data_IF_009224493061
#
_entry.id   IF_009224493061
#
_cell.length_a   1.000
_cell.length_b   1.000
_cell.length_c   1.000
_cell.angle_alpha   90.00
_cell.angle_beta   90.00
_cell.angle_gamma   90.00
#
_symmetry.space_group_name_H-M   'P 1'
#
loop_
_entity.id
_entity.type
_entity.pdbx_description
1 polymer ?
#
# COMPACT_ATOMS: atom_id res chain seq x y z
N UNK A 1 -9.90 -9.94 -0.74
CA UNK A 1 -10.22 -9.35 0.36
C UNK A 1 -12.02 -8.20 0.29
N UNK A 2 -11.35 -7.32 0.29
CA UNK A 2 -12.43 -6.18 0.15
C UNK A 2 -14.10 -6.45 -0.51
N UNK A 3 -13.82 -7.60 -1.30
CA UNK A 3 -14.84 -7.45 -2.68
C UNK A 3 -15.23 -8.39 -2.07
N UNK A 4 -14.87 -9.49 -1.90
CA UNK A 4 -15.40 -11.00 -0.94
C UNK A 4 -16.12 -10.74 0.36
N UNK A 5 -15.28 -9.69 1.33
CA UNK A 5 -16.56 -9.43 2.55
C UNK A 5 -18.16 -8.82 1.80
N UNK A 6 -17.65 -7.65 1.19
CA UNK A 6 -18.72 -7.23 0.03
C UNK A 6 -19.98 -7.90 -0.10
N UNK A 7 -19.25 -8.56 -1.00
CA UNK A 7 -20.43 -10.37 -1.41
C UNK A 7 -21.12 -11.06 -0.31
N UNK A 8 -20.16 -11.39 0.64
CA UNK A 8 -21.09 -11.79 1.72
C UNK A 8 -21.32 -11.13 2.68
N UNK A 9 -21.35 -10.20 3.22
CA UNK A 9 -22.15 -8.85 3.92
C UNK A 9 -23.13 -7.91 3.13
N UNK A 10 -22.99 -7.41 1.91
CA UNK A 10 -23.43 -6.34 1.22
C UNK A 10 -22.90 -5.12 2.44
N UNK A 11 -22.02 -4.84 2.77
CA UNK A 11 -21.65 -4.15 4.30
C UNK A 11 -20.15 -3.13 3.64
N UNK A 12 -20.92 -2.17 3.05
CA UNK A 12 -19.14 -1.19 2.92
C UNK A 12 -18.72 -0.89 4.45
N UNK A 13 -19.10 -1.01 5.39
CA UNK A 13 -18.51 -0.51 6.68
C UNK A 13 -17.39 -2.14 7.01
N UNK A 14 -17.56 -2.81 6.71
CA UNK A 14 -17.37 -4.35 7.12
C UNK A 14 -16.12 -4.02 6.09
N UNK A 15 -16.32 -3.71 4.78
CA UNK A 15 -14.97 -3.33 3.62
C UNK A 15 -13.95 -2.18 4.25
N UNK A 16 -14.16 -1.30 4.90
CA UNK A 16 -13.45 -0.74 5.71
C UNK A 16 -12.56 -0.74 6.75
N UNK A 17 -13.65 -1.95 7.55
CA UNK A 17 -12.96 -2.81 9.00
C UNK A 17 -12.11 -3.62 8.65
N UNK A 18 -12.47 -4.72 7.98
CA UNK A 18 -11.67 -5.52 7.38
C UNK A 18 -9.99 -4.77 6.77
N UNK A 19 -10.25 -3.57 6.27
CA UNK A 19 -8.74 -3.38 5.38
C UNK A 19 -7.85 -2.44 6.82
N UNK A 20 -8.44 -1.84 7.55
CA UNK A 20 -7.85 -1.68 8.91
C UNK A 20 -7.65 -2.75 9.87
N UNK A 21 -8.37 -3.53 10.12
CA UNK A 21 -8.04 -5.11 10.72
C UNK A 21 -6.84 -5.48 9.92
N UNK A 22 -6.48 -5.92 8.70
CA UNK A 22 -5.07 -6.10 8.22
C UNK A 22 -3.99 -5.22 8.43
N UNK A 23 -4.02 -3.80 9.01
CA UNK A 23 -3.19 -2.95 9.13
C UNK A 23 -3.10 -3.27 10.67
N UNK A 24 -3.78 -3.54 11.38
CA UNK A 24 -3.73 -3.18 13.17
C UNK A 24 -2.41 -3.76 14.04
N UNK A 25 -2.40 -5.02 13.58
CA UNK A 25 -1.33 -5.89 13.89
C UNK A 25 0.48 -5.46 13.56
N UNK A 26 0.31 -4.18 12.31
CA UNK A 26 1.50 -3.77 12.04
C UNK A 26 2.65 -2.83 12.66
N UNK A 27 1.84 -3.17 14.28
CA UNK A 27 2.93 -2.38 15.12
C UNK A 27 3.75 -3.09 15.98
N UNK A 28 3.58 -4.46 15.55
CA UNK A 28 4.25 -5.67 16.05
C UNK A 28 5.42 -5.68 14.44
N UNK A 29 5.40 -5.51 13.84
CA UNK A 29 6.63 -4.96 12.56
C UNK A 29 8.37 -4.69 13.64
N UNK A 30 7.44 -3.74 14.50
CA UNK A 30 8.92 -2.57 14.96
C UNK A 30 9.19 -3.96 16.07
N UNK A 31 8.77 -5.17 16.62
CA UNK A 31 9.44 -5.75 16.95
C UNK A 31 10.39 -7.44 16.02
N UNK A 32 9.83 -7.20 14.68
CA UNK A 32 9.98 -8.16 13.34
C UNK A 32 11.24 -8.12 13.01
N UNK A 33 11.85 -6.66 13.04
CA UNK A 33 13.16 -6.62 12.63
C UNK A 33 14.02 -7.37 13.32
N UNK A 34 14.17 -7.12 14.89
CA UNK A 34 15.48 -7.64 15.55
C UNK A 34 14.78 -9.50 16.01
N UNK A 35 14.17 -9.89 15.46
CA UNK A 35 13.79 -11.53 15.49
C UNK A 35 14.12 -11.84 14.23
N UNK A 36 13.83 -11.25 12.50
CA UNK A 36 14.31 -11.87 11.52
C UNK A 36 15.85 -11.63 11.48
N UNK A 37 16.70 -10.61 11.85
CA UNK A 37 17.87 -10.60 12.09
C UNK A 37 18.93 -11.71 12.64
N UNK A 38 18.19 -12.58 13.20
CA UNK A 38 18.35 -13.65 14.21
C UNK A 38 18.50 -14.91 13.52
N UNK A 39 17.51 -14.67 12.15
CA UNK A 39 17.05 -16.59 11.41
C UNK A 39 17.70 -16.02 10.00
N UNK A 40 17.71 -17.41 9.13
CA UNK A 40 18.75 -16.73 7.90
C UNK A 40 17.36 -15.89 7.35
N UNK A 41 17.59 -15.31 6.72
CA UNK A 41 16.84 -14.36 5.65
C UNK A 41 15.64 -15.76 4.67
N UNK A 42 16.31 -16.30 4.09
CA UNK A 42 15.42 -16.94 3.46
C UNK A 42 14.45 -17.65 4.40
N UNK A 43 15.14 -18.57 5.02
CA UNK A 43 13.63 -19.05 5.86
C UNK A 43 12.79 -18.74 7.12
N UNK A 44 12.98 -16.92 7.14
CA UNK A 44 11.98 -16.06 7.44
C UNK A 44 11.51 -15.87 6.22
N UNK A 45 11.64 -15.50 4.97
CA UNK A 45 10.65 -15.40 4.02
C UNK A 45 9.74 -16.87 3.46
N UNK A 46 10.41 -18.25 3.89
CA UNK A 46 9.56 -18.94 3.36
C UNK A 46 8.92 -19.51 4.24
N UNK A 47 8.72 -18.67 5.50
CA UNK A 47 7.80 -19.12 6.58
C UNK A 47 6.55 -18.33 6.41
N UNK A 48 6.64 -16.98 6.06
CA UNK A 48 5.73 -16.33 5.87
C UNK A 48 5.32 -16.42 4.86
N UNK A 49 5.58 -17.11 3.47
CA UNK A 49 4.96 -17.53 2.15
C UNK A 49 3.92 -18.70 3.03
N UNK A 50 4.69 -19.83 3.56
CA UNK A 50 3.94 -20.88 3.67
C UNK A 50 2.76 -20.41 4.66
N UNK A 51 2.80 -19.53 5.79
CA UNK A 51 1.88 -19.60 6.67
C UNK A 51 0.63 -18.53 5.81
N UNK A 52 1.00 -18.10 4.94
CA UNK A 52 0.16 -17.36 4.11
C UNK A 52 -0.60 -18.07 3.21
N UNK A 53 0.37 -19.18 2.94
CA UNK A 53 -0.52 -20.44 2.28
C UNK A 53 -1.27 -21.06 2.87
N UNK A 54 -1.11 -21.59 4.48
CA UNK A 54 -1.65 -21.97 5.66
C UNK A 54 -2.96 -21.10 5.56
N UNK A 55 -2.97 -19.62 5.77
CA UNK A 55 -4.34 -18.96 6.03
C UNK A 55 -4.95 -18.72 4.64
N UNK A 56 -4.77 -19.36 3.45
CA UNK A 56 -5.16 -19.19 2.18
C UNK A 56 -6.11 -20.80 2.08
N UNK A 57 -5.29 -21.74 2.66
CA UNK A 57 -6.29 -22.92 3.31
C UNK A 57 -7.08 -23.14 3.98
N UNK A 58 -7.27 -22.38 4.77
CA UNK A 58 -7.89 -22.37 6.10
C UNK A 58 -9.61 -21.53 5.39
N UNK A 59 -9.17 -20.52 4.33
CA UNK A 59 -10.23 -19.58 3.76
C UNK A 59 -10.87 -20.85 3.19
N UNK A 60 -10.28 -21.22 2.57
CA UNK A 60 -10.73 -22.99 1.20
C UNK A 60 -11.44 -23.40 2.11
N UNK A 61 -11.27 -24.34 3.31
CA UNK A 61 -11.68 -24.78 3.92
C UNK A 61 -13.26 -24.45 4.56
N UNK A 62 -13.21 -23.32 4.93
CA UNK A 62 -14.57 -22.47 5.77
C UNK A 62 -14.94 -22.29 4.09
N UNK A 63 -14.67 -21.78 3.29
CA UNK A 63 -16.03 -21.40 2.12
C UNK A 63 -16.15 -22.98 1.48
N UNK A 64 -15.76 -24.28 1.70
CA UNK A 64 -16.10 -25.59 1.17
C UNK A 64 -17.42 -26.14 2.05
N UNK A 65 -16.67 -26.04 3.05
CA UNK A 65 -17.59 -26.43 4.30
C UNK A 65 -18.82 -26.01 4.89
N UNK A 66 -19.02 -24.67 3.97
CA UNK A 66 -20.08 -23.53 4.15
C UNK A 66 -20.42 -23.16 5.74
N UNK A 67 -19.41 -23.35 6.72
CA UNK A 67 -19.13 -22.98 7.95
C UNK A 67 -18.32 -21.17 8.08
N UNK A 68 -18.24 -20.92 6.70
CA UNK A 68 -17.43 -19.61 6.62
C UNK A 68 -18.64 -17.83 7.41
N UNK A 69 -17.71 -17.55 8.19
CA UNK A 69 -18.55 -16.40 9.14
C UNK A 69 -17.47 -15.05 8.94
N UNK A 70 -18.34 -13.55 9.04
CA UNK A 70 -17.17 -12.61 8.79
C UNK A 70 -16.67 -12.34 9.76
N UNK A 71 -16.42 -13.31 11.11
CA UNK A 71 -15.52 -13.14 12.03
C UNK A 71 -14.02 -13.73 11.40
N UNK A 72 -14.19 -14.66 11.36
CA UNK A 72 -13.44 -15.60 10.05
C UNK A 72 -12.42 -14.91 9.24
N UNK A 73 -13.16 -14.08 8.27
CA UNK A 73 -12.55 -13.41 7.88
C UNK A 73 -11.39 -12.10 8.29
N UNK A 74 -12.07 -11.43 9.44
CA UNK A 74 -11.16 -10.50 10.62
C UNK A 74 -10.05 -11.80 10.77
N UNK A 75 -10.15 -12.35 11.71
CA UNK A 75 -9.26 -13.05 12.23
C UNK A 75 -8.55 -13.06 11.24
N UNK A 76 -8.58 -13.31 10.32
CA UNK A 76 -7.23 -13.95 8.89
C UNK A 76 -6.83 -13.42 8.31
N UNK A 77 -7.67 -11.80 8.45
CA UNK A 77 -6.92 -10.63 7.80
C UNK A 77 -5.81 -10.23 9.24
N UNK A 78 -6.47 -9.95 9.84
CA UNK A 78 -5.21 -9.77 10.82
C UNK A 78 -4.34 -10.44 11.18
N UNK A 79 -3.77 -11.67 11.20
CA UNK A 79 -2.97 -12.83 11.46
C UNK A 79 -2.19 -12.77 10.39
N UNK A 80 -2.56 -12.46 8.97
CA UNK A 80 -1.55 -12.62 7.57
C UNK A 80 -1.46 -10.86 7.87
N UNK A 81 -1.66 -9.59 8.09
CA UNK A 81 -1.25 -8.23 8.05
C UNK A 81 0.07 -8.84 9.44
N UNK A 82 -0.29 -9.49 10.11
CA UNK A 82 1.00 -9.44 11.56
C UNK A 82 1.81 -10.08 10.54
N UNK A 83 1.57 -11.50 9.78
CA UNK A 83 2.44 -12.40 9.46
C UNK A 83 3.36 -11.81 8.04
N UNK A 84 2.62 -10.56 7.20
CA UNK A 84 2.92 -9.91 6.13
C UNK A 84 3.78 -9.09 6.73
N UNK A 85 4.28 -8.60 7.87
CA UNK A 85 5.51 -7.65 8.41
C UNK A 85 6.72 -8.02 8.06
N UNK A 86 7.32 -9.23 8.19
CA UNK A 86 8.30 -9.94 7.89
C UNK A 86 8.56 -9.81 6.54
N UNK A 87 7.84 -10.06 5.58
CA UNK A 87 7.78 -10.02 4.64
C UNK A 87 8.67 -8.99 3.40
N UNK A 88 8.99 -7.88 3.52
CA UNK A 88 9.32 -6.69 3.13
C UNK A 88 10.42 -6.48 3.74
N UNK A 89 11.20 -6.57 5.05
CA UNK A 89 12.70 -6.46 4.97
C UNK A 89 13.24 -7.72 4.71
N UNK A 90 12.52 -9.21 5.22
CA UNK A 90 13.41 -10.35 4.88
C UNK A 90 13.38 -10.26 3.40
N UNK A 91 12.32 -10.06 2.36
CA UNK A 91 13.13 -9.82 0.99
C UNK A 91 14.17 -8.81 0.54
N UNK A 92 14.18 -7.41 1.43
CA UNK A 92 15.19 -6.57 0.74
C UNK A 92 16.59 -7.04 1.31
N UNK A 93 16.76 -7.59 2.67
CA UNK A 93 17.63 -8.32 3.17
C UNK A 93 18.43 -9.35 2.34
N UNK A 94 17.61 -10.44 1.70
CA UNK A 94 18.02 -11.40 1.27
C UNK A 94 18.31 -10.72 -0.13
N UNK A 95 18.00 -9.89 -0.70
CA UNK A 95 18.74 -9.26 -2.14
C UNK A 95 20.30 -8.85 -2.29
N UNK A 96 19.96 -8.37 -0.57
CA UNK A 96 21.14 -7.85 -0.63
C UNK A 96 22.63 -8.80 0.11
N UNK A 97 22.01 -10.08 1.08
CA UNK A 97 22.60 -10.87 1.08
C UNK A 97 23.32 -11.88 -0.03
N UNK A 98 22.46 -11.68 -1.50
CA UNK A 98 22.23 -12.79 -2.68
C UNK A 98 23.25 -12.43 -3.35
N UNK A 99 23.94 -10.96 -3.35
CA UNK A 99 24.28 -10.61 -4.61
C UNK A 99 25.26 -9.94 -4.59
N UNK A 100 26.67 -9.47 -4.98
CA UNK A 100 27.61 -8.45 -4.88
C UNK A 100 27.62 -7.50 -4.72
N UNK A 101 28.39 -6.27 -4.09
CA UNK A 101 28.03 -5.13 -4.02
C UNK A 101 27.53 -3.98 -4.83
N UNK A 102 28.18 -4.53 -6.28
CA UNK A 102 27.83 -3.72 -7.27
C UNK A 102 26.32 -3.87 -7.45
N UNK A 103 26.20 -5.36 -7.33
CA UNK A 103 24.65 -5.62 -7.95
C UNK A 103 23.77 -5.25 -7.09
N UNK A 104 24.01 -4.83 -6.06
CA UNK A 104 22.24 -4.84 -4.94
C UNK A 104 21.64 -4.27 -5.37
N UNK A 105 22.13 -2.80 -5.98
CA UNK A 105 20.90 -2.00 -6.60
C UNK A 105 20.13 -2.22 -7.87
N UNK A 106 20.88 -3.16 -8.81
CA UNK A 106 19.93 -3.50 -9.69
C UNK A 106 19.37 -4.95 -8.73
N UNK A 107 19.77 -5.64 -8.17
CA UNK A 107 18.59 -6.68 -7.59
C UNK A 107 17.38 -5.83 -6.72
N UNK A 108 17.54 -4.65 -6.03
CA UNK A 108 16.15 -4.00 -5.16
C UNK A 108 15.24 -3.63 -6.57
N UNK A 109 16.14 -2.98 -7.50
CA UNK A 109 15.46 -2.89 -9.10
C UNK A 109 14.15 -3.68 -9.32
N UNK A 110 15.22 -4.98 -9.62
CA UNK A 110 14.61 -6.09 -10.25
C UNK A 110 13.57 -6.39 -9.19
N UNK A 111 13.60 -6.80 -7.72
CA UNK A 111 12.78 -6.67 -6.70
C UNK A 111 11.59 -5.86 -7.00
N UNK A 112 11.64 -4.65 -7.25
CA UNK A 112 10.66 -3.15 -7.00
C UNK A 112 9.74 -3.64 -8.07
N UNK A 113 10.70 -3.96 -9.54
CA UNK A 113 9.74 -4.44 -10.90
C UNK A 113 8.79 -5.12 -10.32
N UNK A 114 9.83 -6.25 -10.10
CA UNK A 114 8.00 -7.67 -9.77
C UNK A 114 6.99 -7.42 -9.00
N UNK A 115 7.21 -6.44 -7.97
CA UNK A 115 6.12 -5.93 -6.84
C UNK A 115 5.00 -4.92 -7.46
N UNK A 116 5.96 -4.25 -8.99
CA UNK A 116 4.66 -3.18 -9.23
C UNK A 116 3.96 -4.03 -10.89
N UNK A 117 4.77 -5.03 -10.96
CA UNK A 117 3.83 -5.99 -12.05
C UNK A 117 2.87 -6.47 -11.20
N UNK A 118 3.07 -7.01 -10.19
CA UNK A 118 2.15 -7.68 -9.17
C UNK A 118 1.19 -7.17 -8.90
N UNK A 119 1.39 -5.32 -8.37
CA UNK A 119 0.25 -4.42 -8.15
C UNK A 119 -0.43 -4.24 -9.21
N UNK A 120 -0.31 -4.30 -10.26
CA UNK A 120 -0.39 -4.43 -12.06
C UNK A 120 -1.63 -5.56 -12.14
N UNK A 121 -0.68 -6.37 -12.11
CA UNK A 121 -1.50 -7.70 -13.07
C UNK A 121 -2.52 -8.61 -12.02
N UNK A 122 -1.92 -8.31 -10.48
CA UNK A 122 -2.56 -8.98 -9.75
C UNK A 122 -4.21 -9.17 -9.13
N UNK A 123 -4.81 -8.00 -9.90
CA UNK A 123 -6.21 -7.53 -9.65
C UNK A 123 -7.21 -8.14 -10.50
N UNK A 124 -6.20 -7.63 -11.36
CA UNK A 124 -7.24 -8.33 -12.87
C UNK A 124 -7.49 -9.90 -13.08
N UNK A 125 -6.14 -10.40 -12.34
CA UNK A 125 -5.99 -12.26 -12.33
C UNK A 125 -7.07 -12.49 -11.27
N UNK A 126 -6.84 -12.14 -10.06
CA UNK A 126 -7.75 -12.43 -9.15
C UNK A 126 -9.30 -12.38 -9.18
N UNK A 127 -9.26 -11.09 -9.93
CA UNK A 127 -10.67 -10.77 -10.57
C UNK A 127 -11.50 -11.85 -11.21
N UNK A 128 -10.68 -11.74 -12.65
CA UNK A 128 -10.86 -12.79 -12.84
C UNK A 128 -11.27 -14.43 -12.54
N UNK A 129 -10.51 -14.72 -11.80
CA UNK A 129 -10.39 -15.77 -11.18
C UNK A 129 -11.56 -16.37 -10.43
N UNK A 130 -11.80 -15.21 -9.86
CA UNK A 130 -13.25 -14.95 -8.42
C UNK A 130 -14.20 -14.80 -9.46
N UNK A 131 -14.49 -14.53 -11.02
CA UNK A 131 -15.40 -14.80 -11.93
C UNK A 131 -15.64 -16.47 -12.08
N UNK A 132 -14.46 -16.63 -12.54
CA UNK A 132 -14.96 -18.16 -13.20
C UNK A 132 -14.91 -19.32 -12.55
N UNK A 133 -14.24 -19.17 -11.25
CA UNK A 133 -14.13 -20.48 -10.51
C UNK A 133 -14.61 -19.83 -9.09
N UNK A 134 -15.17 -18.90 -8.50
CA UNK A 134 -15.60 -17.95 -7.26
C UNK A 134 -14.26 -18.30 -6.36
N UNK A 135 -14.86 -17.81 -5.39
CA UNK A 135 -14.18 -17.47 -3.95
C UNK A 135 -13.22 -18.75 -4.11
N UNK A 136 -13.60 -19.77 -4.04
CA UNK A 136 -12.83 -21.27 -3.63
C UNK A 136 -11.83 -20.96 -4.61
N UNK A 137 -12.17 -21.00 -5.75
CA UNK A 137 -10.93 -21.46 -7.07
C UNK A 137 -9.60 -19.92 -6.40
N UNK A 138 -10.44 -18.70 -6.39
CA UNK A 138 -9.31 -17.93 -6.44
C UNK A 138 -8.10 -17.79 -5.31
N UNK A 139 -9.01 -18.68 -3.89
CA UNK A 139 -8.17 -18.70 -2.77
C UNK A 139 -7.49 -20.17 -2.94
N UNK A 140 -8.05 -21.06 -3.91
CA UNK A 140 -6.93 -22.32 -4.31
C UNK A 140 -5.28 -21.62 -5.06
N UNK A 141 -5.72 -20.82 -5.88
CA UNK A 141 -4.95 -19.81 -6.91
C UNK A 141 -3.66 -19.53 -6.23
N UNK A 142 -4.24 -18.59 -5.03
CA UNK A 142 -3.59 -18.03 -3.84
C UNK A 142 -2.97 -18.65 -3.02
N UNK A 143 -3.32 -20.02 -2.41
CA UNK A 143 -2.54 -20.34 -2.22
C UNK A 143 -1.19 -21.39 -2.44
N UNK A 144 -1.45 -21.34 -3.68
CA UNK A 144 -1.06 -22.28 -5.24
C UNK A 144 0.93 -21.59 -4.96
N UNK A 145 0.28 -20.47 -5.27
CA UNK A 145 1.55 -19.38 -5.62
C UNK A 145 1.90 -18.89 -4.02
N UNK A 146 1.66 -18.82 -2.91
CA UNK A 146 2.36 -18.64 -1.88
C UNK A 146 2.99 -20.22 -1.69
N UNK A 147 3.00 -20.79 -1.64
CA UNK A 147 3.40 -22.68 -2.07
C UNK A 147 4.77 -22.28 -2.85
N UNK A 148 4.20 -22.19 -3.95
CA UNK A 148 5.68 -21.85 -4.76
C UNK A 148 6.62 -21.03 -4.64
N UNK A 149 6.04 -19.49 -3.78
CA UNK A 149 6.97 -18.80 -3.29
C UNK A 149 8.00 -18.92 -2.50
N UNK A 150 7.20 -19.43 -1.42
CA UNK A 150 8.04 -20.61 -0.22
C UNK A 150 9.18 -21.43 -0.61
N UNK A 151 8.53 -22.36 -1.52
CA UNK A 151 9.73 -23.18 -2.21
C UNK A 151 10.70 -22.72 -2.56
N UNK A 152 10.44 -21.67 -3.52
CA UNK A 152 11.71 -20.84 -4.16
C UNK A 152 12.54 -19.78 -2.97
N UNK A 153 11.94 -19.70 -2.36
CA UNK A 153 12.72 -19.01 -0.91
C UNK A 153 13.70 -19.74 -0.67
N UNK A 154 13.08 -21.20 -0.46
CA UNK A 154 13.89 -21.99 0.42
C UNK A 154 15.41 -22.41 -0.56
N UNK A 155 15.09 -22.28 -1.85
CA UNK A 155 16.45 -22.91 -2.96
C UNK A 155 17.55 -21.79 -3.06
N UNK A 156 16.88 -20.28 -2.30
CA UNK A 156 17.84 -18.67 -2.31
C UNK A 156 18.61 -19.35 -1.35
N UNK A 157 20.19 -19.23 -1.46
CA UNK A 157 21.16 -19.27 -0.96
C UNK A 157 21.78 -18.24 -0.44
N UNK A 158 21.27 -17.70 0.79
CA UNK A 158 22.19 -16.35 2.00
C UNK A 158 23.31 -16.68 2.23
N UNK A 159 24.12 -15.88 2.37
CA UNK A 159 25.53 -16.41 2.88
C UNK A 159 25.42 -15.95 4.68
N UNK A 160 24.55 -15.54 5.22
CA UNK A 160 24.19 -15.13 6.29
C UNK A 160 25.01 -14.51 6.57
N UNK A 161 24.46 -12.75 6.54
CA UNK A 161 24.96 -11.55 6.83
C UNK A 161 25.20 -11.65 7.98
N UNK A 162 26.56 -10.68 8.91
CA UNK A 162 26.52 -10.66 10.21
C UNK A 162 25.44 -10.21 10.57
N UNK A 163 25.52 -10.24 12.00
CA UNK A 163 23.97 -10.04 12.88
C UNK A 163 23.85 -8.30 13.22
N UNK A 164 23.51 -7.75 12.28
CA UNK A 164 23.65 -6.07 12.28
C UNK A 164 23.32 -5.74 13.73
N UNK A 165 23.99 -4.27 13.94
CA UNK A 165 24.21 -3.81 15.19
C UNK A 165 22.72 -3.62 15.65
N UNK A 166 22.32 -4.28 17.04
CA UNK A 166 21.30 -4.14 17.85
C UNK A 166 20.62 -2.76 17.26
N UNK A 167 19.10 -2.86 16.90
CA UNK A 167 18.09 -1.74 16.23
C UNK A 167 18.60 -0.67 17.66
N UNK A 168 18.47 0.65 17.53
CA UNK A 168 17.82 1.41 18.32
C UNK A 168 16.42 0.88 18.63
N UNK A 169 15.98 1.44 19.99
CA UNK A 169 14.85 0.83 20.26
C UNK A 169 14.01 1.98 19.82
N UNK A 170 12.72 1.40 19.09
CA UNK A 170 11.75 1.97 17.96
C UNK A 170 11.18 3.31 18.42
N UNK A 171 11.07 3.13 19.98
CA UNK A 171 10.55 4.26 20.58
C UNK A 171 11.45 5.77 20.71
N UNK A 172 13.26 5.31 21.10
CA UNK A 172 13.38 5.94 20.86
C UNK A 172 14.59 7.05 19.50
N UNK A 173 13.96 5.82 18.60
CA UNK A 173 14.16 6.11 16.81
C UNK A 173 13.05 7.36 16.32
N UNK A 174 11.91 7.05 16.76
CA UNK A 174 10.34 7.56 16.55
C UNK A 174 10.57 9.31 17.34
N UNK A 175 11.03 9.27 18.74
CA UNK A 175 11.49 10.38 19.52
C UNK A 175 12.15 10.86 18.72
N UNK A 176 13.55 10.44 18.67
CA UNK A 176 14.43 11.49 17.88
C UNK A 176 14.06 12.04 16.58
N UNK A 177 13.72 11.10 15.70
CA UNK A 177 12.49 11.40 14.25
C UNK A 177 11.68 12.69 14.70
N UNK A 178 10.52 12.78 15.86
CA UNK A 178 10.24 13.83 15.56
C UNK A 178 10.79 14.90 15.92
N UNK A 179 11.46 14.83 16.96
CA UNK A 179 12.63 16.18 17.46
C UNK A 179 13.06 16.43 16.10
N UNK A 180 14.02 15.90 15.42
CA UNK A 180 14.31 16.32 14.22
C UNK A 180 13.80 16.97 13.11
N UNK A 181 12.49 16.11 12.94
CA UNK A 181 11.44 16.71 11.77
C UNK A 181 11.18 18.19 12.54
N UNK A 182 10.95 18.28 13.70
CA UNK A 182 10.00 19.31 14.73
C UNK A 182 10.76 20.97 13.69
N UNK A 183 12.34 21.13 13.45
CA UNK A 183 12.55 22.07 13.06
C UNK A 183 12.50 22.31 11.73
N UNK A 184 12.20 21.54 10.96
CA UNK A 184 12.37 21.02 9.35
C UNK A 184 11.05 21.54 8.51
N UNK A 185 10.68 22.54 8.22
CA UNK A 185 9.33 22.84 7.92
C UNK A 185 8.76 21.56 6.43
N UNK A 186 10.04 21.43 5.44
CA UNK A 186 10.08 20.78 4.29
C UNK A 186 9.47 19.21 5.05
N UNK A 187 10.44 18.58 5.95
CA UNK A 187 10.48 17.30 6.76
C UNK A 187 8.82 17.16 6.95
N UNK A 188 8.15 18.78 7.71
CA UNK A 188 7.05 17.73 8.72
C UNK A 188 6.09 18.03 7.84
N UNK A 189 6.23 18.90 6.87
CA UNK A 189 5.06 19.07 6.26
C UNK A 189 4.81 18.34 4.78
N UNK A 190 5.97 17.41 4.60
CA UNK A 190 5.94 15.89 3.99
C UNK A 190 5.44 14.88 4.54
N UNK A 191 5.61 15.00 5.67
CA UNK A 191 5.04 13.65 6.27
C UNK A 191 3.90 14.29 7.09
N UNK A 192 3.03 15.57 6.91
CA UNK A 192 1.36 15.67 6.89
C UNK A 192 0.97 15.22 5.84
N UNK A 193 1.89 15.74 4.57
CA UNK A 193 1.14 14.84 3.11
C UNK A 193 1.44 13.45 3.59
N UNK A 194 2.11 12.55 3.87
CA UNK A 194 2.01 10.99 4.07
C UNK A 194 0.17 10.85 4.43
N UNK A 195 0.63 11.90 5.63
CA UNK A 195 -0.73 10.98 6.85
C UNK A 195 -2.40 11.36 5.96
N UNK A 196 -2.29 12.37 4.72
CA UNK A 196 -3.13 13.05 4.23
C UNK A 196 -3.29 11.62 2.62
N UNK A 197 -2.48 11.62 2.09
CA UNK A 197 -1.90 10.23 1.32
C UNK A 197 -2.50 9.34 1.83
N UNK A 198 -2.23 8.64 2.83
CA UNK A 198 -2.28 7.25 3.50
C UNK A 198 -4.00 7.20 4.07
N UNK A 199 -4.67 8.35 4.70
CA UNK A 199 -6.01 8.42 5.53
C UNK A 199 -7.19 8.41 4.32
N UNK A 200 -6.47 9.47 2.94
CA UNK A 200 -8.15 9.58 1.98
C UNK A 200 -7.40 8.98 0.83
N UNK A 201 -6.48 8.86 0.16
CA UNK A 201 -6.18 8.72 -0.95
C UNK A 201 -6.06 6.85 -1.37
N UNK A 202 -5.09 6.67 -0.87
CA UNK A 202 -4.80 4.95 -0.53
C UNK A 202 -6.30 4.29 -0.36
N UNK A 203 -6.89 4.54 1.04
CA UNK A 203 -8.01 4.48 1.44
C UNK A 203 -9.29 4.48 0.36
N UNK A 204 -9.42 5.59 -0.77
CA UNK A 204 -10.04 5.29 -1.61
C UNK A 204 -9.69 4.42 -2.92
N UNK A 205 -8.62 4.12 -3.24
CA UNK A 205 -8.14 2.90 -3.83
C UNK A 205 -8.53 1.35 -3.38
N UNK A 206 -8.31 1.17 -2.00
CA UNK A 206 -8.37 -0.18 -1.25
C UNK A 206 -9.84 -0.32 -0.91
N UNK A 207 -10.29 0.70 -0.35
CA UNK A 207 -11.89 0.47 0.10
C UNK A 207 -13.15 1.19 -0.10
N UNK A 208 -12.63 2.30 -1.25
CA UNK A 208 -14.32 2.90 -2.08
C UNK A 208 -14.00 2.33 -3.32
N UNK A 209 -13.38 2.13 -4.11
CA UNK A 209 -13.08 1.29 -5.54
C UNK A 209 -13.86 -0.08 -5.58
N UNK A 210 -13.70 -0.65 -4.73
CA UNK A 210 -14.45 -1.89 -4.62
C UNK A 210 -15.68 -1.89 -4.22
N UNK A 211 -16.46 -0.71 -3.33
CA UNK A 211 -17.38 -1.14 -3.21
C UNK A 211 -18.36 -0.18 -3.88
N UNK A 212 -17.74 0.80 -4.92
CA UNK A 212 -18.46 1.94 -6.25
C UNK A 212 -18.39 1.18 -7.47
N UNK A 213 -17.31 -0.05 -7.70
CA UNK A 213 -17.35 -1.04 -8.73
C UNK A 213 -18.59 -1.93 -8.93
N UNK A 214 -19.09 -2.03 -7.27
CA UNK A 214 -19.92 -3.40 -6.95
C UNK A 214 -21.45 -2.41 -7.13
N UNK A 215 -21.61 -1.36 -6.10
CA UNK A 215 -23.00 -0.72 -6.38
C UNK A 215 -23.47 0.37 -6.93
N UNK A 216 -22.29 0.87 -7.67
CA UNK A 216 -22.60 2.15 -8.33
C UNK A 216 -22.15 1.72 -10.15
N UNK A 217 -21.58 0.79 -10.50
CA UNK A 217 -20.74 0.68 -11.75
C UNK A 217 -22.08 -0.61 -12.15
N UNK A 218 -22.33 -1.58 -10.83
CA UNK A 218 -22.96 -2.84 -11.16
C UNK A 218 -21.83 -3.53 -11.78
N UNK A 219 -20.58 -3.73 -11.68
CA UNK A 219 -19.48 -4.32 -11.95
C UNK A 219 -19.62 -5.59 -11.49
N UNK A 220 -19.04 -6.79 -11.83
CA UNK A 220 -18.62 -8.34 -11.25
C UNK A 220 -17.06 -8.26 -10.99
N UNK A 221 -16.46 -9.09 -10.12
CA UNK A 221 -14.89 -9.33 -9.62
C UNK A 221 -13.97 -8.73 -11.04
N UNK A 222 -14.31 -9.45 -12.06
CA UNK A 222 -13.65 -8.94 -13.00
C UNK A 222 -13.48 -7.58 -13.59
N UNK A 223 -14.58 -7.21 -13.89
CA UNK A 223 -14.93 -5.81 -14.01
C UNK A 223 -14.17 -4.87 -12.70
N UNK A 224 -13.91 -5.14 -11.46
CA UNK A 224 -12.82 -4.80 -10.53
C UNK A 224 -12.07 -5.17 -10.57
N UNK A 225 -11.32 -6.04 -11.11
CA UNK A 225 -10.19 -6.72 -11.59
C UNK A 225 -9.43 -5.35 -13.08
N UNK A 226 -9.96 -5.53 -13.73
CA UNK A 226 -10.17 -4.12 -14.90
C UNK A 226 -9.82 -3.03 -14.45
N UNK A 227 -10.79 -2.61 -13.46
CA UNK A 227 -10.53 -0.83 -12.86
C UNK A 227 -9.35 -0.89 -11.61
N UNK A 228 -8.68 -1.69 -11.11
CA UNK A 228 -7.64 -2.01 -10.52
C UNK A 228 -6.55 -1.81 -11.67
N UNK A 229 -6.31 -2.71 -12.44
CA UNK A 229 -5.36 -2.51 -13.97
C UNK A 229 -5.38 -1.56 -14.07
N UNK A 230 -6.41 -0.41 -14.85
CA UNK A 230 -6.08 0.62 -15.20
C UNK A 230 -5.58 1.50 -13.95
N UNK A 231 -5.95 1.46 -12.71
CA UNK A 231 -5.19 2.37 -11.55
C UNK A 231 -3.81 2.03 -11.65
N UNK A 232 -3.30 0.67 -11.55
CA UNK A 232 -1.92 -0.17 -12.05
C UNK A 232 -1.10 0.41 -12.99
N UNK A 233 -1.81 0.71 -14.81
CA UNK A 233 -0.85 0.45 -15.31
C UNK A 233 -1.25 2.86 -15.21
N UNK A 234 -1.64 3.73 -14.98
CA UNK A 234 -1.05 4.55 -14.44
C UNK A 234 -0.24 4.77 -13.44
N UNK A 235 -0.33 4.17 -12.81
CA UNK A 235 0.93 4.23 -11.64
C UNK A 235 2.28 3.92 -12.65
N UNK A 236 2.00 2.98 -13.01
CA UNK A 236 3.36 2.45 -13.70
C UNK A 236 3.96 3.50 -14.86
N UNK A 237 3.11 3.89 -15.58
CA UNK A 237 2.92 4.90 -16.70
C UNK A 237 3.73 6.01 -15.95
N UNK A 238 3.23 6.74 -14.95
CA UNK A 238 4.29 8.09 -14.46
C UNK A 238 5.16 7.90 -13.62
N UNK A 239 4.91 6.34 -13.17
CA UNK A 239 6.63 6.03 -12.42
C UNK A 239 7.80 5.98 -13.36
N UNK A 240 7.22 5.29 -14.83
CA UNK A 240 8.57 5.11 -15.67
C UNK A 240 8.90 7.13 -16.58
N UNK A 241 7.68 7.69 -16.74
CA UNK A 241 7.84 9.31 -16.82
C UNK A 241 8.84 9.61 -16.11
N UNK A 242 8.46 9.40 -15.02
CA UNK A 242 9.46 10.19 -13.88
C UNK A 242 10.81 9.51 -13.99
N UNK A 243 11.60 8.48 -13.81
CA UNK A 243 12.13 7.75 -13.96
C UNK A 243 13.17 8.35 -15.09
N UNK A 244 12.50 8.75 -16.58
CA UNK A 244 13.00 8.99 -18.21
C UNK A 244 13.33 10.91 -17.57
N UNK A 245 12.72 11.59 -16.56
CA UNK A 245 12.66 13.04 -17.31
C UNK A 245 14.32 13.24 -15.93
N UNK A 246 14.66 12.55 -14.87
CA UNK A 246 15.68 12.99 -14.11
C UNK A 246 14.82 14.10 -12.60
N UNK A 247 16.34 14.42 -12.33
CA UNK A 247 16.21 15.72 -10.71
C UNK A 247 16.64 16.81 -11.84
N UNK A 248 16.30 17.75 -11.28
CA UNK A 248 16.48 19.10 -11.88
C UNK A 248 15.36 20.25 -11.42
N UNK A 249 14.22 19.68 -11.00
CA UNK A 249 12.55 20.11 -11.00
C UNK A 249 12.28 20.95 -9.47
N UNK A 250 11.19 21.73 -9.35
CA UNK A 250 10.86 22.41 -8.12
C UNK A 250 9.72 20.64 -7.27
N UNK A 251 10.38 20.08 -7.05
CA UNK A 251 9.87 18.87 -6.12
C UNK A 251 8.55 19.57 -5.75
N UNK A 252 8.79 20.51 -4.81
CA UNK A 252 7.59 20.79 -3.84
C UNK A 252 6.11 21.04 -4.63
N UNK A 253 6.34 21.82 -5.77
CA UNK A 253 5.25 22.28 -6.71
C UNK A 253 4.67 20.69 -7.06
N UNK A 254 5.61 20.33 -7.72
CA UNK A 254 5.48 18.82 -8.59
C UNK A 254 4.33 17.55 -7.31
N UNK A 255 5.13 17.79 -6.47
CA UNK A 255 4.51 16.98 -5.35
C UNK A 255 2.93 17.53 -5.00
N UNK A 256 2.79 18.75 -4.71
CA UNK A 256 1.53 19.31 -4.35
C UNK A 256 0.83 19.42 -5.43
N UNK A 257 0.69 19.53 -6.63
CA UNK A 257 0.22 19.36 -7.82
C UNK A 257 -0.20 17.66 -8.19
N UNK A 258 0.59 16.84 -7.36
CA UNK A 258 -0.13 15.34 -8.27
C UNK A 258 -0.78 15.47 -7.00
N UNK A 259 -0.74 15.43 -5.54
CA UNK A 259 -1.73 15.24 -4.59
C UNK A 259 -3.18 16.10 -4.99
N UNK A 260 -3.14 16.90 -5.48
CA UNK A 260 -4.46 17.82 -6.25
C UNK A 260 -4.89 17.09 -7.17
N UNK A 261 -4.20 16.68 -8.19
CA UNK A 261 -4.12 16.02 -9.56
C UNK A 261 -5.11 14.38 -9.02
N UNK A 262 -4.51 14.03 -8.09
CA UNK A 262 -4.75 12.28 -7.43
C UNK A 262 -6.29 12.57 -6.57
N UNK A 263 -7.15 13.87 -6.01
CA UNK A 263 -8.16 13.95 -5.06
C UNK A 263 -8.80 14.70 -6.50
N UNK A 264 -8.64 15.43 -7.02
CA UNK A 264 -9.52 15.86 -8.38
C UNK A 264 -10.06 15.12 -8.99
N UNK A 265 -8.79 13.70 -9.45
CA UNK A 265 -9.61 12.42 -10.07
C UNK A 265 -10.61 11.65 -9.44
N UNK A 266 -10.42 11.53 -8.16
CA UNK A 266 -11.62 10.89 -7.41
C UNK A 266 -12.51 11.74 -7.15
N UNK A 267 -12.76 12.94 -6.97
CA UNK A 267 -14.14 13.90 -6.90
C UNK A 267 -14.35 13.55 -8.49
N UNK A 268 -13.75 13.59 -9.58
CA UNK A 268 -14.25 13.13 -10.83
C UNK A 268 -14.87 11.74 -10.91
N UNK A 269 -14.00 10.90 -10.00
CA UNK A 269 -14.62 9.89 -10.04
C UNK A 269 -15.90 9.45 -9.65
N UNK A 270 -16.12 9.94 -8.41
CA UNK A 270 -17.26 10.25 -7.52
C UNK A 270 -18.71 10.81 -8.46
N UNK A 271 -18.68 11.55 -9.57
CA UNK A 271 -19.63 11.47 -10.71
C UNK A 271 -19.67 10.76 -11.50
N UNK A 272 -19.00 9.80 -11.82
CA UNK A 272 -18.95 8.59 -12.46
C UNK A 272 -20.14 7.39 -12.50
N UNK A 273 -20.51 7.60 -13.81
CA UNK A 273 -21.87 6.68 -13.39
C UNK A 273 -21.39 5.27 -14.94
N UNK A 274 -20.29 5.18 -15.71
CA UNK A 274 -20.03 4.49 -16.67
C UNK A 274 -18.73 4.30 -16.29
N UNK A 275 -18.55 2.71 -16.72
CA UNK A 275 -17.52 2.05 -16.54
C UNK A 275 -16.51 2.72 -16.86
N UNK A 276 -16.09 2.52 -17.93
CA UNK A 276 -15.13 3.19 -19.03
C UNK A 276 -14.54 4.34 -18.94
N UNK A 277 -15.46 4.87 -18.61
CA UNK A 277 -14.94 6.48 -18.04
C UNK A 277 -14.31 6.36 -16.60
N UNK A 278 -15.35 5.68 -15.81
CA UNK A 278 -14.46 5.52 -14.15
C UNK A 278 -12.95 4.38 -14.57
N UNK A 279 -13.01 3.46 -15.59
CA UNK A 279 -11.60 3.17 -15.90
C UNK A 279 -10.43 3.63 -16.63
N UNK A 280 -10.77 5.19 -17.13
CA UNK A 280 -10.40 6.17 -17.69
C UNK A 280 -9.87 7.28 -16.40
N UNK A 281 -10.61 7.46 -15.55
CA UNK A 281 -10.38 8.43 -14.23
C UNK A 281 -9.10 7.77 -13.60
N UNK A 282 -9.26 6.17 -13.52
CA UNK A 282 -8.34 5.54 -12.64
C UNK A 282 -7.01 5.19 -13.13
N UNK A 283 -7.24 5.63 -14.05
CA UNK A 283 -5.88 5.82 -14.96
C UNK A 283 -5.04 7.18 -14.38
N UNK A 284 -5.60 8.40 -14.29
CA UNK A 284 -5.47 9.29 -14.19
C UNK A 284 -4.70 9.31 -12.53
N UNK A 285 -5.86 8.57 -11.46
CA UNK A 285 -6.13 8.40 -10.32
C UNK A 285 -4.01 7.62 -10.22
N UNK A 286 -4.02 6.62 -10.45
CA UNK A 286 -3.13 5.94 -10.51
C UNK A 286 -1.76 6.79 -10.79
N UNK A 287 -1.32 7.52 -12.05
CA UNK A 287 -0.59 8.44 -12.35
C UNK A 287 -0.28 9.75 -11.05
N UNK A 288 -1.59 10.33 -10.79
CA UNK A 288 -1.31 11.13 -9.34
C UNK A 288 -0.53 10.50 -8.09
N UNK A 289 -1.47 9.50 -7.86
CA UNK A 289 -0.67 8.06 -7.03
C UNK A 289 0.81 8.10 -7.01
N UNK A 290 1.52 7.35 -8.04
CA UNK A 290 2.56 7.43 -8.31
C UNK A 290 3.21 8.89 -8.12
N UNK A 291 3.48 9.73 -8.94
CA UNK A 291 3.68 10.99 -8.99
C UNK A 291 4.08 11.42 -7.24
N UNK A 292 3.15 11.40 -6.51
CA UNK A 292 2.79 11.96 -5.35
C UNK A 292 3.96 11.07 -4.70
N UNK A 293 3.90 9.84 -4.67
CA UNK A 293 4.66 8.78 -3.76
C UNK A 293 6.11 9.37 -3.98
N UNK A 294 6.54 9.35 -5.45
CA UNK A 294 7.70 9.45 -5.93
C UNK A 294 8.52 11.26 -5.89
N UNK A 295 7.81 12.09 -5.39
CA UNK A 295 8.11 13.51 -4.85
C UNK A 295 7.83 13.39 -3.22
N UNK A 296 7.20 12.48 -2.53
CA UNK A 296 7.51 12.59 -1.21
C UNK A 296 8.49 11.88 -0.83
N UNK A 297 8.77 10.96 -1.44
CA UNK A 297 10.11 10.16 -0.93
C UNK A 297 10.94 10.92 -1.69
N UNK A 298 11.60 11.82 -2.64
CA UNK A 298 12.76 12.13 -3.00
C UNK A 298 12.65 13.58 -1.33
N UNK A 299 11.55 14.08 -1.52
CA UNK A 299 11.30 15.22 -0.27
C UNK A 299 12.16 14.66 0.88
N UNK A 300 11.91 13.73 1.40
CA UNK A 300 12.25 12.99 2.78
C UNK A 300 13.53 13.03 3.01
N UNK A 301 14.37 11.72 1.86
CA UNK A 301 15.65 11.76 1.68
C UNK A 301 16.22 12.67 1.32
N UNK A 302 15.90 13.60 0.57
CA UNK A 302 17.36 14.74 -0.01
C UNK A 302 16.98 15.50 0.93
N UNK A 303 16.46 15.48 1.56
CA UNK A 303 15.79 16.93 3.33
C UNK A 303 16.47 16.27 4.23
N UNK A 304 16.80 15.32 4.60
CA UNK A 304 17.35 14.35 5.90
C UNK A 304 18.56 14.29 5.65
N UNK A 305 19.68 14.65 6.84
CA UNK A 305 21.09 13.91 6.73
C UNK A 305 21.03 12.47 6.85
N UNK A 306 22.37 12.25 6.10
CA UNK A 306 22.35 10.66 6.33
C UNK A 306 21.60 9.79 7.47
N UNK A 307 22.43 10.16 8.91
CA UNK A 307 22.32 9.89 9.96
C UNK A 307 20.91 9.80 10.74
N UNK A 308 19.93 10.83 10.03
CA UNK A 308 18.49 10.87 10.42
C UNK A 308 17.39 10.00 9.20
N UNK A 309 17.83 9.15 8.41
CA UNK A 309 17.48 9.47 7.18
C UNK A 309 16.01 7.87 7.94
N UNK A 310 16.86 7.04 7.96
CA UNK A 310 16.27 5.98 8.72
C UNK A 310 15.25 6.54 9.95
N UNK A 311 15.58 7.55 11.01
CA UNK A 311 14.44 8.07 11.57
C UNK A 311 13.29 8.63 11.21
N UNK A 312 13.72 9.25 10.24
CA UNK A 312 12.32 10.00 9.09
C UNK A 312 11.45 8.77 8.30
N UNK A 313 12.27 8.20 7.85
CA UNK A 313 11.15 6.78 7.39
C UNK A 313 10.55 5.87 8.05
N UNK A 314 10.99 6.11 9.63
CA UNK A 314 10.36 4.99 10.42
C UNK A 314 8.81 5.67 10.87
N UNK A 315 9.50 7.45 11.21
CA UNK A 315 7.92 8.40 11.03
C UNK A 315 7.11 7.97 9.70
N UNK A 316 7.48 7.76 8.75
CA UNK A 316 6.70 7.61 7.21
C UNK A 316 6.01 6.40 7.49
N UNK A 317 7.50 5.43 8.12
CA UNK A 317 6.05 4.06 7.76
C UNK A 317 4.99 3.97 9.10
N UNK A 318 5.16 5.00 10.21
CA UNK A 318 4.04 4.84 11.20
C UNK A 318 2.89 5.84 10.37
N UNK A 319 2.71 7.06 9.27
CA UNK A 319 1.77 7.34 9.10
C UNK A 319 0.63 6.63 8.42
N UNK A 320 0.98 5.25 8.16
CA UNK A 320 0.38 4.02 7.34
C UNK A 320 -0.53 3.80 8.42
N UNK A 321 -0.82 4.36 9.68
CA UNK A 321 -2.01 3.75 10.37
C UNK A 321 -3.26 5.01 9.93
N UNK A 322 -2.87 5.86 9.45
CA UNK A 322 -3.82 6.45 9.16
C UNK A 322 -4.69 6.47 8.11
N UNK A 323 -4.11 5.25 7.29
CA UNK A 323 -5.24 4.16 6.27
C UNK A 323 -5.82 3.99 7.16
N UNK A 324 -5.73 3.19 8.39
CA UNK A 324 -6.67 2.47 9.05
C UNK A 324 -8.07 3.22 9.83
N UNK A 325 -7.43 4.50 10.11
CA UNK A 325 -8.77 5.25 10.29
C UNK A 325 -9.36 6.02 8.88
N UNK A 326 -8.91 6.08 7.78
CA UNK A 326 -9.16 6.28 6.57
C UNK A 326 -10.15 5.18 6.29
N UNK A 327 -9.87 4.08 6.56
CA UNK A 327 -10.54 2.59 5.60
C UNK A 327 -11.86 2.91 6.29
N UNK A 328 -12.18 2.76 7.69
CA UNK A 328 -13.15 2.57 8.47
C UNK A 328 -13.60 3.49 8.35
N UNK A 329 -13.65 5.12 8.42
CA UNK A 329 -14.05 6.11 8.04
C UNK A 329 -15.51 6.41 6.59
N UNK A 330 -14.20 6.12 5.76
CA UNK A 330 -14.21 5.48 4.16
C UNK A 330 -15.62 4.75 4.08
N UNK A 331 -15.65 3.43 4.76
CA UNK A 331 -16.41 2.46 4.83
C UNK A 331 -17.90 2.88 5.49
N UNK A 332 -17.71 3.68 6.50
CA UNK A 332 -19.04 3.96 7.09
C UNK A 332 -19.55 5.10 6.56
N UNK A 333 -18.82 5.94 5.64
CA UNK A 333 -19.54 7.18 4.43
C UNK A 333 -20.02 6.33 3.61
N UNK A 334 -19.59 5.54 3.17
CA UNK A 334 -20.18 4.51 2.06
C UNK A 334 -21.57 3.63 1.98
N UNK A 335 -21.40 3.59 3.66
CA UNK A 335 -22.35 2.58 4.24
C UNK A 335 -23.48 4.01 4.56
N UNK A 336 -23.34 4.52 5.41
CA UNK A 336 -24.21 5.61 6.08
C UNK A 336 -24.92 6.74 4.82
N UNK A 337 -24.15 6.70 4.08
CA UNK A 337 -24.44 7.95 2.87
C UNK A 337 -24.68 7.09 1.25
N UNK A 338 -23.50 7.26 0.99
CA UNK A 338 -23.65 6.37 -0.04
C UNK A 338 -22.07 6.52 -0.38
N UNK A 339 -21.41 5.42 -1.70
CA UNK A 339 -20.14 5.51 -2.25
C UNK A 339 -19.89 6.68 -3.13
N UNK A 340 -20.70 7.94 -3.43
CA UNK A 340 -20.20 8.69 -4.45
C UNK A 340 -20.29 9.95 -3.72
N UNK A 341 -20.70 9.93 -2.15
CA UNK A 341 -20.69 11.21 -1.11
C UNK A 341 -19.36 10.45 -0.27
N UNK A 342 -19.39 9.56 -0.27
CA UNK A 342 -17.67 9.19 0.55
C UNK A 342 -16.83 9.24 -0.63
N UNK A 343 -16.64 9.10 -1.41
CA UNK A 343 -15.55 9.42 -2.45
C UNK A 343 -15.30 10.92 -2.65
N UNK A 344 -16.84 11.87 -3.01
CA UNK A 344 -16.67 12.99 -2.78
C UNK A 344 -16.25 14.02 -1.38
N UNK A 345 -16.04 13.62 -0.44
CA UNK A 345 -15.86 14.03 0.85
C UNK A 345 -14.24 13.60 1.24
N UNK A 346 -14.02 12.38 0.58
CA UNK A 346 -12.16 12.22 0.89
C UNK A 346 -11.43 12.93 -0.39
N UNK A 347 -11.81 12.94 -1.81
CA UNK A 347 -11.30 13.52 -2.69
C UNK A 347 -11.29 15.37 -2.39
N UNK A 348 -12.36 15.86 -1.69
CA UNK A 348 -12.42 17.44 -1.51
C UNK A 348 -11.20 17.22 -0.12
N UNK A 349 -11.54 16.90 0.84
CA UNK A 349 -10.80 16.93 2.14
C UNK A 349 -9.32 17.05 1.68
N UNK A 350 -8.99 16.10 1.00
CA UNK A 350 -7.93 15.67 0.28
C UNK A 350 -7.21 17.47 -0.57
N UNK A 351 -8.32 17.32 -1.35
CA UNK A 351 -7.35 18.85 -1.84
C UNK A 351 -7.03 19.82 -1.00
N UNK A 352 -8.38 20.70 0.04
CA UNK A 352 -8.53 21.28 0.84
C UNK A 352 -7.39 21.09 1.90
N UNK A 353 -7.18 20.11 2.41
CA UNK A 353 -5.41 19.62 3.23
C UNK A 353 -4.47 20.11 2.77
N UNK A 354 -3.79 19.73 1.18
CA UNK A 354 -3.42 19.99 0.82
C UNK A 354 -3.21 21.38 0.23
N UNK A 355 -3.66 22.22 -0.62
CA UNK A 355 -4.06 23.65 -0.24
C UNK A 355 -3.95 24.17 0.99
N UNK A 356 -4.42 23.62 2.17
CA UNK A 356 -3.58 24.24 3.56
C UNK A 356 -2.36 24.19 3.59
N UNK A 357 -1.82 23.36 3.44
CA UNK A 357 -0.46 22.73 3.81
C UNK A 357 0.19 23.52 2.74
N UNK A 358 0.12 23.88 1.55
CA UNK A 358 0.72 24.68 0.42
C UNK A 358 0.77 26.30 0.95
N UNK A 359 -0.67 26.60 1.58
CA UNK A 359 -0.06 27.66 2.19
C UNK A 359 0.80 27.72 3.96
N UNK A 360 0.40 27.32 5.11
CA UNK A 360 1.00 26.89 5.58
C UNK A 360 2.62 26.66 5.52
N UNK A 361 3.17 25.67 4.85
CA UNK A 361 4.22 25.50 4.64
C UNK A 361 4.86 25.92 3.17
N UNK A 362 5.30 26.97 3.32
CA UNK A 362 6.22 28.07 2.06
C UNK A 362 7.14 27.40 1.64
N UNK A 363 8.13 26.65 1.97
CA UNK A 363 9.30 26.25 2.36
C UNK A 363 9.23 25.02 1.42
N UNK A 364 8.13 24.12 1.78
CA UNK A 364 7.91 23.36 0.56
C UNK A 364 7.31 23.38 -0.91
N UNK A 365 6.27 24.67 -0.54
CA UNK A 365 6.51 24.73 -2.12
C UNK A 365 7.38 25.47 -2.87
N UNK A 366 8.12 26.05 -2.90
CA UNK A 366 10.00 26.06 -2.96
C UNK A 366 11.16 25.91 -3.16
N UNK A 367 10.49 23.96 -2.81
CA UNK A 367 11.26 23.00 -2.60
C UNK A 367 11.61 22.87 -4.09
N UNK A 368 13.02 22.92 -4.33
CA UNK A 368 13.94 22.14 -5.52
C UNK A 368 14.38 21.02 -5.26
N UNK A 369 14.92 20.30 -6.49
CA UNK A 369 15.23 19.07 -6.42
C UNK A 369 16.92 19.44 -6.23
N UNK A 370 17.47 18.84 -5.29
CA UNK A 370 19.01 18.67 -4.51
C UNK A 370 20.04 18.00 -5.44
#
# INVERSE_FOLDING_TARGET
MGWFVLTLTDSPFLVGAISAARMSLNLLALFAGAIADRVPKQRVLATVEFLMAGFAGVMILLILSGFLETWHIFLLAMTAGMVRVFEMPSSQALVADTLPQDRILNGAAFNTLGRNIAMLIGPLVGGVLFKGFGPGGAFIAIAALYMLSGWVALYVRSSGGEAGKIPESVARSVIGGLRYVKGKQVLWATLVLVLIFESSGWTFHTTLVPIFARNELNADSGGLGLLLFAFGAGAVSASLVWAMIGSGRPVGKYMIGSVIVWHASILLFATSQFFYVSMAILVVTGAGFASTQFFMLSALLGNSLAEYRGRVMSLRSLAIYAFALGSISSGAMADFWSPPRAAAVVGTMGIVLALLLAVLAPKLRRLQAS
#
